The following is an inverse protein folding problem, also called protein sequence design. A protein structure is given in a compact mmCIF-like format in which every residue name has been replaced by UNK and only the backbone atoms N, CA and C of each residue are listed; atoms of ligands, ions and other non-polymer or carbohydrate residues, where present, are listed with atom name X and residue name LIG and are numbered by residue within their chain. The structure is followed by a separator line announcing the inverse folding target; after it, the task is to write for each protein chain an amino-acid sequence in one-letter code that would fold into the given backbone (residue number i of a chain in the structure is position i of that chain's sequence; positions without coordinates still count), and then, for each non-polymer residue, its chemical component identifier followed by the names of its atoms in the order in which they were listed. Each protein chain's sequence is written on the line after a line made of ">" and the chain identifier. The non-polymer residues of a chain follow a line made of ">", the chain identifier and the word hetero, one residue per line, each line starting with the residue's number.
data_IF_125478962372
#
_entry.id   IF_125478962372
#
_cell.length_a   1.000
_cell.length_b   1.000
_cell.length_c   1.000
_cell.angle_alpha   90.00
_cell.angle_beta   90.00
_cell.angle_gamma   90.00
#
_symmetry.space_group_name_H-M   'P 1'
#
loop_
_entity.id
_entity.type
_entity.pdbx_description
1 polymer ?
2 non-polymer ?
3 water ?
#
# COMPACT_ATOMS: atom_id res chain seq x y z
N UNK A 2 11.37 -3.90 -27.64
CA UNK A 2 10.98 -2.98 -26.54
C UNK A 2 12.11 -2.93 -25.50
N UNK A 3 12.17 -1.82 -24.76
CA UNK A 3 13.18 -1.62 -23.74
C UNK A 3 12.60 -1.48 -22.34
N UNK A 4 13.34 -1.92 -21.33
CA UNK A 4 12.85 -1.80 -19.96
C UNK A 4 13.32 -0.47 -19.36
N UNK A 5 12.88 -0.18 -18.14
CA UNK A 5 13.26 1.08 -17.49
C UNK A 5 14.75 1.26 -17.22
N UNK A 6 15.51 0.17 -17.35
CA UNK A 6 16.95 0.22 -17.11
C UNK A 6 17.75 0.36 -18.41
N UNK A 7 17.05 0.30 -19.54
CA UNK A 7 17.71 0.42 -20.83
C UNK A 7 18.03 -0.92 -21.46
N UNK A 8 17.71 -2.00 -20.76
CA UNK A 8 17.97 -3.32 -21.30
C UNK A 8 16.79 -3.84 -22.11
N UNK A 9 16.92 -5.05 -22.64
CA UNK A 9 15.84 -5.62 -23.43
C UNK A 9 14.68 -5.88 -22.48
N UNK A 10 13.46 -5.64 -22.91
CA UNK A 10 12.31 -5.87 -22.04
C UNK A 10 12.11 -7.37 -21.86
N UNK A 11 12.25 -7.84 -20.62
CA UNK A 11 12.08 -9.25 -20.30
C UNK A 11 10.60 -9.54 -20.13
N UNK A 12 10.25 -10.83 -20.20
CA UNK A 12 8.86 -11.26 -20.03
C UNK A 12 8.48 -11.03 -18.58
N UNK A 13 7.22 -10.68 -18.37
CA UNK A 13 6.70 -10.43 -17.03
C UNK A 13 6.14 -11.74 -16.49
N UNK A 14 5.27 -12.36 -17.29
CA UNK A 14 4.67 -13.63 -16.91
C UNK A 14 4.15 -14.36 -18.14
N UNK A 15 4.46 -15.64 -18.22
CA UNK A 15 4.02 -16.47 -19.31
C UNK A 15 2.92 -17.41 -18.81
N UNK A 16 2.74 -17.47 -17.50
CA UNK A 16 1.66 -18.27 -16.91
C UNK A 16 1.31 -17.80 -15.50
N UNK A 17 0.19 -17.06 -15.38
CA UNK A 17 -0.65 -16.73 -16.53
C UNK A 17 -0.03 -15.73 -17.51
N UNK A 18 -0.34 -15.91 -18.79
CA UNK A 18 0.16 -15.06 -19.86
C UNK A 18 -0.38 -13.65 -19.66
N UNK A 19 0.51 -12.69 -19.48
CA UNK A 19 0.10 -11.32 -19.24
C UNK A 19 0.41 -10.36 -20.41
N UNK A 20 0.16 -9.08 -20.20
CA UNK A 20 0.43 -8.09 -21.23
C UNK A 20 -0.80 -7.77 -22.07
N UNK A 21 -0.90 -6.52 -22.52
CA UNK A 21 -2.02 -6.10 -23.34
C UNK A 21 -2.16 -6.97 -24.60
N UNK A 22 -1.03 -7.36 -25.17
CA UNK A 22 -1.03 -8.17 -26.38
C UNK A 22 -0.96 -9.66 -26.04
N UNK A 23 -1.01 -9.94 -24.74
CA UNK A 23 -0.97 -11.30 -24.23
C UNK A 23 0.20 -12.13 -24.77
N UNK A 24 1.37 -11.50 -24.81
CA UNK A 24 2.59 -12.16 -25.24
C UNK A 24 3.56 -12.25 -24.07
N UNK A 25 3.03 -12.00 -22.88
CA UNK A 25 3.84 -12.07 -21.66
C UNK A 25 4.68 -10.85 -21.33
N UNK A 26 4.67 -9.85 -22.21
CA UNK A 26 5.47 -8.65 -21.99
C UNK A 26 4.65 -7.40 -21.72
N UNK A 27 5.17 -6.52 -20.87
CA UNK A 27 4.46 -5.28 -20.54
C UNK A 27 4.75 -4.18 -21.55
N UNK A 28 4.54 -4.49 -22.83
CA UNK A 28 4.76 -3.52 -23.88
C UNK A 28 3.41 -2.86 -24.19
N UNK A 29 3.46 -1.64 -24.68
CA UNK A 29 2.23 -0.93 -24.96
C UNK A 29 2.15 -0.38 -26.38
N UNK A 30 1.04 0.31 -26.66
CA UNK A 30 0.84 0.88 -27.97
C UNK A 30 -0.43 1.72 -27.94
N UNK A 31 -0.79 2.37 -29.06
CA UNK A 31 -1.98 3.20 -29.20
C UNK A 31 -3.27 2.66 -28.58
N UNK A 32 -3.60 1.41 -28.90
CA UNK A 32 -4.83 0.81 -28.39
C UNK A 32 -4.83 0.47 -26.90
N UNK A 33 -3.66 0.39 -26.30
CA UNK A 33 -3.54 0.09 -24.88
C UNK A 33 -3.65 1.39 -24.10
N UNK A 34 -4.85 1.98 -24.08
CA UNK A 34 -5.07 3.25 -23.41
C UNK A 34 -4.77 3.21 -21.90
N UNK A 35 -4.75 2.01 -21.32
CA UNK A 35 -4.48 1.88 -19.90
C UNK A 35 -3.00 1.82 -19.59
N UNK A 36 -2.18 1.68 -20.63
CA UNK A 36 -0.72 1.60 -20.48
C UNK A 36 -0.30 0.52 -19.49
N UNK A 37 -0.48 -0.73 -19.89
CA UNK A 37 -0.11 -1.89 -19.07
C UNK A 37 1.39 -2.12 -19.18
N UNK A 38 2.15 -1.19 -18.61
CA UNK A 38 3.60 -1.21 -18.68
C UNK A 38 4.40 -1.56 -17.42
N UNK A 39 3.74 -1.72 -16.27
CA UNK A 39 4.44 -2.05 -15.04
C UNK A 39 4.32 -3.53 -14.69
N UNK A 40 5.44 -4.23 -14.63
CA UNK A 40 5.38 -5.63 -14.26
C UNK A 40 5.47 -5.67 -12.75
N UNK A 41 4.43 -6.15 -12.10
CA UNK A 41 4.44 -6.21 -10.65
C UNK A 41 4.07 -7.59 -10.14
N UNK A 42 4.45 -7.87 -8.91
CA UNK A 42 4.16 -9.14 -8.28
C UNK A 42 2.97 -8.86 -7.37
N UNK A 43 1.84 -9.49 -7.66
CA UNK A 43 0.62 -9.26 -6.89
C UNK A 43 0.69 -9.57 -5.40
N UNK A 44 0.03 -8.73 -4.61
CA UNK A 44 -0.06 -8.92 -3.18
C UNK A 44 -1.54 -8.89 -2.92
N UNK A 45 -1.96 -9.54 -1.84
CA UNK A 45 -3.37 -9.56 -1.49
C UNK A 45 -3.83 -8.14 -1.20
N UNK A 46 -2.97 -7.38 -0.52
CA UNK A 46 -3.28 -6.00 -0.17
C UNK A 46 -3.60 -5.17 -1.41
N UNK A 47 -2.74 -5.27 -2.42
CA UNK A 47 -2.96 -4.50 -3.65
C UNK A 47 -4.22 -4.98 -4.36
N UNK A 48 -4.37 -6.30 -4.48
CA UNK A 48 -5.55 -6.83 -5.16
C UNK A 48 -6.84 -6.33 -4.50
N UNK A 49 -6.88 -6.32 -3.17
CA UNK A 49 -8.08 -5.85 -2.48
C UNK A 49 -8.25 -4.35 -2.64
N UNK A 50 -7.17 -3.61 -2.49
CA UNK A 50 -7.23 -2.15 -2.64
C UNK A 50 -7.68 -1.72 -4.01
N UNK A 51 -7.04 -2.24 -5.05
CA UNK A 51 -7.39 -1.83 -6.39
C UNK A 51 -8.85 -2.20 -6.75
N UNK A 52 -9.38 -3.26 -6.14
CA UNK A 52 -10.77 -3.63 -6.42
C UNK A 52 -11.66 -2.55 -5.79
N UNK A 53 -11.27 -2.04 -4.63
CA UNK A 53 -12.05 -1.00 -3.97
C UNK A 53 -12.07 0.25 -4.83
N UNK A 54 -11.01 0.45 -5.62
CA UNK A 54 -10.91 1.62 -6.47
C UNK A 54 -11.57 1.37 -7.84
N UNK A 55 -12.32 0.28 -7.94
CA UNK A 55 -13.02 -0.04 -9.17
C UNK A 55 -12.28 -0.86 -10.22
N UNK A 56 -11.17 -1.48 -9.82
CA UNK A 56 -10.36 -2.29 -10.71
C UNK A 56 -10.33 -3.74 -10.22
N UNK A 57 -11.28 -4.54 -10.70
CA UNK A 57 -11.38 -5.94 -10.29
C UNK A 57 -10.41 -6.82 -11.06
N UNK A 58 -9.34 -7.24 -10.40
CA UNK A 58 -8.36 -8.11 -11.03
C UNK A 58 -8.48 -9.52 -10.46
N UNK A 59 -9.49 -9.73 -9.61
CA UNK A 59 -9.65 -11.04 -9.02
C UNK A 59 -10.66 -11.89 -9.78
N UNK A 60 -11.70 -11.27 -10.31
CA UNK A 60 -12.72 -12.02 -11.06
C UNK A 60 -12.23 -12.43 -12.45
N UNK A 61 -12.32 -13.73 -12.76
CA UNK A 61 -11.86 -14.20 -14.07
C UNK A 61 -12.72 -13.62 -15.20
N UNK A 62 -12.09 -13.34 -16.34
CA UNK A 62 -12.81 -12.83 -17.52
C UNK A 62 -12.14 -13.58 -18.66
N UNK A 63 -12.51 -14.86 -18.86
CA UNK A 63 -11.92 -15.69 -19.92
C UNK A 63 -12.06 -15.12 -21.34
N UNK A 64 -13.12 -14.35 -21.58
CA UNK A 64 -13.33 -13.76 -22.90
C UNK A 64 -12.25 -12.70 -23.18
N UNK A 65 -11.52 -12.30 -22.14
CA UNK A 65 -10.45 -11.31 -22.21
C UNK A 65 -9.12 -12.02 -21.97
N UNK A 66 -9.15 -13.35 -21.98
CA UNK A 66 -7.96 -14.14 -21.70
C UNK A 66 -7.39 -13.69 -20.37
N UNK A 67 -8.29 -13.39 -19.44
CA UNK A 67 -7.90 -12.94 -18.11
C UNK A 67 -8.32 -14.04 -17.12
N UNK A 68 -7.38 -14.65 -16.42
CA UNK A 68 -7.70 -15.73 -15.48
C UNK A 68 -8.13 -15.36 -14.06
N UNK A 69 -7.99 -14.11 -13.66
CA UNK A 69 -8.34 -13.75 -12.30
C UNK A 69 -7.01 -13.97 -11.61
N UNK A 70 -6.52 -12.94 -10.94
CA UNK A 70 -5.20 -13.04 -10.30
C UNK A 70 -5.16 -13.46 -8.82
N UNK A 71 -4.00 -13.97 -8.42
CA UNK A 71 -3.75 -14.41 -7.05
C UNK A 71 -2.44 -13.80 -6.56
N UNK A 72 -2.29 -13.69 -5.24
CA UNK A 72 -1.06 -13.12 -4.69
C UNK A 72 0.11 -13.94 -5.24
N UNK A 73 1.19 -13.28 -5.65
CA UNK A 73 2.31 -14.02 -6.19
C UNK A 73 2.41 -14.01 -7.69
N UNK A 74 1.28 -13.79 -8.36
CA UNK A 74 1.26 -13.74 -9.82
C UNK A 74 2.01 -12.50 -10.24
N UNK A 75 2.69 -12.54 -11.38
CA UNK A 75 3.34 -11.36 -11.89
C UNK A 75 2.40 -10.96 -13.01
N UNK A 76 2.11 -9.67 -13.10
CA UNK A 76 1.16 -9.20 -14.09
C UNK A 76 1.49 -7.78 -14.54
N UNK A 77 1.14 -7.47 -15.79
CA UNK A 77 1.39 -6.13 -16.32
C UNK A 77 0.23 -5.24 -15.94
N UNK A 78 0.51 -4.30 -15.05
CA UNK A 78 -0.49 -3.37 -14.55
C UNK A 78 -0.51 -2.05 -15.29
N UNK A 79 -1.67 -1.41 -15.27
CA UNK A 79 -1.81 -0.09 -15.86
C UNK A 79 -0.96 0.79 -14.98
N UNK A 80 -0.15 1.65 -15.57
CA UNK A 80 0.70 2.53 -14.80
C UNK A 80 -0.10 3.33 -13.77
N UNK A 81 -1.27 3.81 -14.17
CA UNK A 81 -2.12 4.61 -13.29
C UNK A 81 -2.62 3.84 -12.06
N UNK A 82 -2.91 2.56 -12.24
CA UNK A 82 -3.38 1.76 -11.13
C UNK A 82 -2.25 1.45 -10.16
N UNK A 83 -1.02 1.31 -10.67
CA UNK A 83 0.10 1.07 -9.78
C UNK A 83 0.39 2.36 -9.04
N UNK A 84 0.32 3.47 -9.77
CA UNK A 84 0.57 4.80 -9.19
C UNK A 84 -0.43 5.11 -8.09
N UNK A 85 -1.70 4.83 -8.36
CA UNK A 85 -2.77 5.06 -7.40
C UNK A 85 -2.48 4.29 -6.11
N UNK A 86 -2.07 3.04 -6.25
CA UNK A 86 -1.74 2.20 -5.10
C UNK A 86 -0.52 2.72 -4.36
N UNK A 87 0.46 3.22 -5.10
CA UNK A 87 1.67 3.75 -4.49
C UNK A 87 1.35 4.95 -3.59
N UNK A 88 0.45 5.80 -4.05
CA UNK A 88 0.07 6.96 -3.26
C UNK A 88 -0.72 6.53 -2.03
N UNK A 89 -1.26 5.32 -2.07
CA UNK A 89 -2.03 4.78 -0.94
C UNK A 89 -1.14 3.87 -0.08
N UNK A 90 0.15 3.83 -0.41
CA UNK A 90 1.11 3.03 0.33
C UNK A 90 0.94 1.52 0.21
N UNK A 91 0.28 1.07 -0.86
CA UNK A 91 0.02 -0.34 -1.05
C UNK A 91 0.44 -0.85 -2.43
N UNK A 92 1.38 -0.15 -3.06
CA UNK A 92 1.85 -0.55 -4.39
C UNK A 92 2.61 -1.87 -4.29
N UNK A 93 2.30 -2.80 -5.23
CA UNK A 93 2.98 -4.10 -5.21
C UNK A 93 4.39 -3.97 -5.78
N UNK A 94 5.29 -4.91 -5.40
CA UNK A 94 6.68 -4.89 -5.86
C UNK A 94 6.78 -4.90 -7.38
N UNK A 95 7.78 -4.21 -7.91
CA UNK A 95 8.02 -4.08 -9.33
C UNK A 95 9.18 -4.93 -9.85
N UNK A 96 9.02 -5.48 -11.06
CA UNK A 96 10.09 -6.25 -11.68
C UNK A 96 10.61 -5.28 -12.72
N UNK A 97 11.69 -4.58 -12.39
CA UNK A 97 12.26 -3.59 -13.28
C UNK A 97 12.62 -4.07 -14.68
N UNK A 98 13.23 -5.26 -14.78
CA UNK A 98 13.64 -5.80 -16.07
C UNK A 98 12.47 -6.11 -17.00
N UNK A 99 11.28 -6.26 -16.44
CA UNK A 99 10.09 -6.56 -17.24
C UNK A 99 9.13 -5.37 -17.29
N UNK A 100 9.59 -4.21 -16.85
CA UNK A 100 8.78 -3.01 -16.86
C UNK A 100 9.25 -2.12 -18.02
N UNK A 101 8.34 -1.83 -18.94
CA UNK A 101 8.64 -1.00 -20.11
C UNK A 101 9.10 0.40 -19.75
N UNK A 102 9.99 0.97 -20.56
CA UNK A 102 10.47 2.31 -20.29
C UNK A 102 9.32 3.31 -20.31
N UNK A 103 8.21 2.94 -20.96
CA UNK A 103 7.04 3.82 -21.03
C UNK A 103 6.49 4.12 -19.63
N UNK A 104 6.84 3.28 -18.66
CA UNK A 104 6.38 3.47 -17.30
C UNK A 104 6.94 4.77 -16.71
N UNK A 105 8.07 5.19 -17.23
CA UNK A 105 8.71 6.40 -16.73
C UNK A 105 7.93 7.68 -17.00
N UNK A 106 6.84 7.59 -17.76
CA UNK A 106 6.00 8.76 -18.04
C UNK A 106 5.00 8.93 -16.90
N UNK A 107 4.92 7.93 -16.04
CA UNK A 107 3.98 7.95 -14.93
C UNK A 107 4.67 7.92 -13.57
N UNK A 108 5.77 7.17 -13.50
CA UNK A 108 6.52 7.02 -12.26
C UNK A 108 8.00 7.25 -12.47
N UNK A 109 8.63 7.91 -11.49
CA UNK A 109 10.06 8.20 -11.53
C UNK A 109 10.81 6.88 -11.34
N UNK A 110 11.93 6.71 -12.04
CA UNK A 110 12.68 5.47 -11.91
C UNK A 110 13.10 5.21 -10.46
N UNK A 111 13.46 6.25 -9.72
CA UNK A 111 13.86 6.06 -8.33
C UNK A 111 12.72 5.48 -7.49
N UNK A 112 11.50 5.84 -7.83
CA UNK A 112 10.35 5.33 -7.09
C UNK A 112 10.14 3.87 -7.45
N UNK A 113 10.33 3.54 -8.72
CA UNK A 113 10.18 2.17 -9.19
C UNK A 113 11.24 1.30 -8.50
N UNK A 114 12.47 1.78 -8.46
CA UNK A 114 13.56 1.06 -7.83
C UNK A 114 13.30 0.82 -6.35
N UNK A 115 12.72 1.79 -5.67
CA UNK A 115 12.44 1.66 -4.25
C UNK A 115 11.43 0.54 -3.98
N UNK A 116 10.70 0.14 -5.01
CA UNK A 116 9.75 -0.94 -4.90
C UNK A 116 10.13 -2.18 -5.66
N UNK A 117 11.37 -2.27 -6.07
CA UNK A 117 11.76 -3.35 -6.93
C UNK A 117 12.04 -4.65 -6.21
N UNK A 118 11.77 -5.77 -6.87
CA UNK A 118 12.18 -7.10 -6.42
C UNK A 118 13.58 -7.39 -6.96
N UNK A 119 13.98 -6.64 -7.97
CA UNK A 119 15.21 -6.92 -8.70
C UNK A 119 16.14 -5.72 -8.89
N UNK B 2 -15.89 10.70 11.89
CA UNK B 2 -15.72 11.18 13.31
C UNK B 2 -16.19 10.07 14.25
N UNK B 3 -16.31 8.87 13.70
CA UNK B 3 -16.71 7.69 14.45
C UNK B 3 -15.55 6.74 14.42
N UNK B 4 -15.42 5.92 15.45
CA UNK B 4 -14.35 4.94 15.49
C UNK B 4 -14.90 3.62 14.96
N UNK B 5 -14.04 2.60 14.87
CA UNK B 5 -14.46 1.30 14.35
C UNK B 5 -15.54 0.55 15.12
N UNK B 6 -15.81 0.97 16.35
CA UNK B 6 -16.84 0.32 17.15
C UNK B 6 -18.14 1.11 17.06
N UNK B 7 -18.11 2.18 16.28
CA UNK B 7 -19.30 3.01 16.11
C UNK B 7 -19.40 4.13 17.12
N UNK B 8 -18.41 4.24 18.00
CA UNK B 8 -18.42 5.28 19.01
C UNK B 8 -17.73 6.55 18.54
N UNK B 9 -17.65 7.54 19.43
CA UNK B 9 -17.01 8.80 19.08
C UNK B 9 -15.52 8.53 18.94
N UNK B 10 -14.89 9.15 17.94
CA UNK B 10 -13.46 8.95 17.72
C UNK B 10 -12.66 9.70 18.78
N UNK B 11 -12.00 8.95 19.65
CA UNK B 11 -11.19 9.57 20.69
C UNK B 11 -9.86 9.99 20.09
N UNK B 12 -9.17 10.90 20.77
CA UNK B 12 -7.88 11.35 20.29
C UNK B 12 -6.89 10.21 20.37
N UNK B 13 -6.00 10.12 19.39
CA UNK B 13 -5.00 9.07 19.38
C UNK B 13 -3.82 9.54 20.22
N UNK B 14 -3.31 10.74 19.91
CA UNK B 14 -2.19 11.29 20.66
C UNK B 14 -2.03 12.79 20.44
N UNK B 15 -2.05 13.54 21.53
CA UNK B 15 -1.91 14.99 21.44
C UNK B 15 -0.44 15.37 21.61
N UNK B 16 0.36 14.43 22.12
CA UNK B 16 1.78 14.68 22.33
C UNK B 16 2.58 13.38 22.39
N UNK B 17 3.36 13.08 21.33
CA UNK B 17 3.56 13.93 20.16
C UNK B 17 2.27 14.01 19.32
N UNK B 18 1.98 15.18 18.78
CA UNK B 18 0.76 15.36 18.00
C UNK B 18 0.75 14.54 16.71
N UNK B 19 -0.21 13.62 16.63
CA UNK B 19 -0.32 12.75 15.48
C UNK B 19 -1.49 13.09 14.55
N UNK B 20 -1.68 12.27 13.52
CA UNK B 20 -2.75 12.49 12.56
C UNK B 20 -2.29 13.20 11.30
N UNK B 21 -2.90 12.85 10.18
CA UNK B 21 -2.55 13.48 8.90
C UNK B 21 -2.79 14.98 8.97
N UNK B 22 -3.84 15.38 9.69
CA UNK B 22 -4.16 16.80 9.81
C UNK B 22 -3.54 17.40 11.07
N UNK B 23 -2.67 16.63 11.71
CA UNK B 23 -1.98 17.07 12.93
C UNK B 23 -2.91 17.63 14.00
N UNK B 24 -4.06 16.98 14.18
CA UNK B 24 -5.03 17.41 15.19
C UNK B 24 -5.12 16.34 16.28
N UNK B 25 -4.16 15.42 16.28
CA UNK B 25 -4.14 14.37 17.28
C UNK B 25 -5.09 13.21 17.08
N UNK B 26 -5.92 13.27 16.06
CA UNK B 26 -6.88 12.19 15.79
C UNK B 26 -6.57 11.52 14.46
N UNK B 27 -7.02 10.28 14.33
CA UNK B 27 -6.78 9.54 13.10
C UNK B 27 -7.92 9.77 12.10
N UNK B 28 -8.16 11.04 11.79
CA UNK B 28 -9.19 11.42 10.84
C UNK B 28 -8.57 11.31 9.47
N UNK B 29 -9.40 11.08 8.46
CA UNK B 29 -8.88 10.93 7.12
C UNK B 29 -9.81 11.59 6.11
N UNK B 30 -9.50 11.38 4.84
CA UNK B 30 -10.30 11.95 3.77
C UNK B 30 -9.57 11.70 2.47
N UNK B 31 -10.12 12.13 1.34
CA UNK B 31 -9.47 11.92 0.03
C UNK B 31 -8.03 12.41 -0.07
N UNK B 32 -7.71 13.55 0.57
CA UNK B 32 -6.35 14.04 0.47
C UNK B 32 -5.35 13.13 1.17
N UNK B 33 -5.82 12.44 2.19
CA UNK B 33 -4.98 11.52 2.95
C UNK B 33 -5.02 10.16 2.26
N UNK B 34 -4.40 10.07 1.08
CA UNK B 34 -4.38 8.83 0.33
C UNK B 34 -3.74 7.68 1.10
N UNK B 35 -2.83 8.02 2.01
CA UNK B 35 -2.16 6.99 2.81
C UNK B 35 -3.11 6.39 3.84
N UNK B 36 -4.20 7.09 4.11
CA UNK B 36 -5.20 6.62 5.06
C UNK B 36 -4.64 6.36 6.47
N UNK B 37 -4.23 7.44 7.14
CA UNK B 37 -3.67 7.37 8.49
C UNK B 37 -4.82 7.21 9.47
N UNK B 38 -5.45 6.04 9.42
CA UNK B 38 -6.62 5.74 10.25
C UNK B 38 -6.46 4.81 11.46
N UNK B 39 -5.35 4.12 11.56
CA UNK B 39 -5.16 3.19 12.67
C UNK B 39 -4.38 3.81 13.83
N UNK B 40 -5.03 3.96 14.98
CA UNK B 40 -4.31 4.47 16.14
C UNK B 40 -3.63 3.28 16.76
N UNK B 41 -2.31 3.28 16.77
CA UNK B 41 -1.59 2.16 17.32
C UNK B 41 -0.58 2.59 18.37
N UNK B 42 -0.21 1.64 19.22
CA UNK B 42 0.79 1.89 20.22
C UNK B 42 2.09 1.40 19.65
N UNK B 43 3.10 2.25 19.69
CA UNK B 43 4.40 1.89 19.15
C UNK B 43 5.10 0.84 20.02
N UNK B 44 5.80 -0.07 19.37
CA UNK B 44 6.58 -1.10 20.06
C UNK B 44 7.94 -1.04 19.42
N UNK B 45 8.96 -1.53 20.13
CA UNK B 45 10.30 -1.52 19.59
C UNK B 45 10.34 -2.32 18.29
N UNK B 46 9.71 -3.49 18.31
CA UNK B 46 9.68 -4.36 17.13
C UNK B 46 9.07 -3.72 15.89
N UNK B 47 7.94 -3.04 16.07
CA UNK B 47 7.29 -2.40 14.94
C UNK B 47 8.10 -1.19 14.45
N UNK B 48 8.61 -0.40 15.38
CA UNK B 48 9.37 0.77 15.00
C UNK B 48 10.58 0.37 14.15
N UNK B 49 11.29 -0.67 14.56
CA UNK B 49 12.45 -1.12 13.81
C UNK B 49 12.02 -1.68 12.45
N UNK B 50 10.96 -2.50 12.45
CA UNK B 50 10.45 -3.09 11.22
C UNK B 50 9.99 -2.10 10.17
N UNK B 51 9.11 -1.19 10.56
CA UNK B 51 8.59 -0.22 9.61
C UNK B 51 9.70 0.72 9.10
N UNK B 52 10.72 0.93 9.93
CA UNK B 52 11.84 1.79 9.52
C UNK B 52 12.59 1.12 8.37
N UNK B 53 12.75 -0.20 8.45
CA UNK B 53 13.45 -0.91 7.39
C UNK B 53 12.60 -1.01 6.12
N UNK B 54 11.31 -0.71 6.26
CA UNK B 54 10.40 -0.74 5.13
C UNK B 54 10.38 0.65 4.51
N UNK B 55 11.19 1.54 5.06
CA UNK B 55 11.26 2.90 4.54
C UNK B 55 10.36 3.91 5.22
N UNK B 56 9.80 3.55 6.37
CA UNK B 56 8.93 4.42 7.12
C UNK B 56 9.60 4.69 8.46
N UNK B 57 10.51 5.67 8.47
CA UNK B 57 11.24 6.00 9.68
C UNK B 57 10.49 6.89 10.67
N UNK B 58 9.96 6.28 11.72
CA UNK B 58 9.23 7.01 12.74
C UNK B 58 10.09 7.16 13.99
N UNK B 59 11.32 6.66 13.92
CA UNK B 59 12.24 6.72 15.05
C UNK B 59 13.14 7.95 15.04
N UNK B 60 13.68 8.27 13.87
CA UNK B 60 14.58 9.40 13.72
C UNK B 60 13.90 10.75 13.89
N UNK B 61 14.42 11.58 14.81
CA UNK B 61 13.78 12.89 14.99
C UNK B 61 14.03 13.70 13.72
N UNK B 62 13.06 14.53 13.36
CA UNK B 62 13.18 15.39 12.19
C UNK B 62 12.63 16.73 12.66
N UNK B 63 13.43 17.46 13.46
CA UNK B 63 13.07 18.77 14.00
C UNK B 63 12.59 19.74 12.94
N UNK B 64 13.21 19.68 11.77
CA UNK B 64 12.85 20.58 10.69
C UNK B 64 11.43 20.29 10.23
N UNK B 65 10.89 19.14 10.63
CA UNK B 65 9.53 18.76 10.26
C UNK B 65 8.67 18.75 11.51
N UNK B 66 9.23 19.26 12.60
CA UNK B 66 8.55 19.32 13.89
C UNK B 66 8.15 17.92 14.35
N UNK B 67 8.99 16.95 14.01
CA UNK B 67 8.75 15.55 14.38
C UNK B 67 9.84 15.14 15.38
N UNK B 68 9.47 14.79 16.61
CA UNK B 68 10.40 14.38 17.66
C UNK B 68 10.94 12.95 17.62
N UNK B 69 10.31 12.09 16.82
CA UNK B 69 10.74 10.72 16.78
C UNK B 69 9.86 10.03 17.80
N UNK B 70 9.47 8.78 17.52
CA UNK B 70 8.61 8.07 18.44
C UNK B 70 9.34 7.07 19.33
N UNK B 71 8.71 6.76 20.46
CA UNK B 71 9.25 5.82 21.43
C UNK B 71 8.21 4.75 21.72
N UNK B 72 8.64 3.57 22.16
CA UNK B 72 7.68 2.51 22.45
C UNK B 72 6.68 3.06 23.45
N UNK B 73 5.40 2.78 23.25
CA UNK B 73 4.40 3.29 24.18
C UNK B 73 3.63 4.48 23.62
N UNK B 74 4.25 5.21 22.69
CA UNK B 74 3.59 6.36 22.07
C UNK B 74 2.43 5.84 21.25
N UNK B 75 1.43 6.67 21.03
CA UNK B 75 0.32 6.30 20.17
C UNK B 75 0.51 7.12 18.93
N UNK B 76 0.22 6.54 17.78
CA UNK B 76 0.40 7.24 16.52
C UNK B 76 -0.59 6.74 15.49
N UNK B 77 -1.03 7.63 14.61
CA UNK B 77 -1.98 7.26 13.56
C UNK B 77 -1.20 6.71 12.38
N UNK B 78 -1.32 5.41 12.16
CA UNK B 78 -0.62 4.76 11.07
C UNK B 78 -1.45 4.62 9.82
N UNK B 79 -0.76 4.55 8.69
CA UNK B 79 -1.39 4.34 7.41
C UNK B 79 -1.91 2.92 7.50
N UNK B 80 -3.13 2.70 7.00
CA UNK B 80 -3.71 1.36 7.06
C UNK B 80 -2.77 0.32 6.45
N UNK B 81 -2.14 0.65 5.32
CA UNK B 81 -1.26 -0.30 4.66
C UNK B 81 -0.01 -0.62 5.50
N UNK B 82 0.50 0.36 6.24
CA UNK B 82 1.69 0.14 7.06
C UNK B 82 1.35 -0.76 8.24
N UNK B 83 0.15 -0.58 8.81
CA UNK B 83 -0.22 -1.42 9.93
C UNK B 83 -0.44 -2.84 9.44
N UNK B 84 -1.18 -2.98 8.34
CA UNK B 84 -1.47 -4.29 7.81
C UNK B 84 -0.21 -5.07 7.42
N UNK B 85 0.77 -4.40 6.80
CA UNK B 85 1.98 -5.12 6.41
C UNK B 85 2.76 -5.57 7.65
N UNK B 86 2.70 -4.78 8.72
CA UNK B 86 3.40 -5.18 9.94
C UNK B 86 2.69 -6.39 10.53
N UNK B 87 1.37 -6.41 10.43
CA UNK B 87 0.61 -7.54 10.96
C UNK B 87 1.00 -8.80 10.22
N UNK B 88 1.14 -8.67 8.90
CA UNK B 88 1.54 -9.80 8.06
C UNK B 88 2.96 -10.27 8.35
N UNK B 89 3.79 -9.33 8.80
CA UNK B 89 5.18 -9.62 9.09
C UNK B 89 5.37 -10.21 10.49
N UNK B 90 4.29 -10.29 11.25
CA UNK B 90 4.36 -10.85 12.59
C UNK B 90 4.70 -9.86 13.69
N UNK B 91 4.67 -8.56 13.39
CA UNK B 91 4.98 -7.55 14.39
C UNK B 91 3.96 -6.41 14.41
N UNK B 92 2.68 -6.76 14.31
CA UNK B 92 1.62 -5.76 14.32
C UNK B 92 1.63 -5.03 15.66
N UNK B 93 1.60 -3.68 15.62
CA UNK B 93 1.59 -2.99 16.91
C UNK B 93 0.16 -2.97 17.43
N UNK B 94 -0.02 -2.88 18.76
CA UNK B 94 -1.35 -2.88 19.36
C UNK B 94 -2.22 -1.75 18.78
N UNK B 95 -3.51 -2.03 18.68
CA UNK B 95 -4.46 -1.06 18.14
C UNK B 95 -5.32 -0.45 19.24
N UNK B 96 -5.64 0.83 19.11
CA UNK B 96 -6.51 1.51 20.06
C UNK B 96 -7.79 1.68 19.26
N UNK B 97 -8.72 0.75 19.46
CA UNK B 97 -9.98 0.78 18.74
C UNK B 97 -10.78 2.08 18.85
N UNK B 98 -10.86 2.63 20.06
CA UNK B 98 -11.63 3.86 20.26
C UNK B 98 -11.08 5.08 19.52
N UNK B 99 -9.81 5.03 19.11
CA UNK B 99 -9.20 6.14 18.41
C UNK B 99 -8.86 5.80 16.97
N UNK B 100 -9.39 4.67 16.50
CA UNK B 100 -9.17 4.23 15.13
C UNK B 100 -10.44 4.54 14.34
N UNK B 101 -10.27 5.30 13.26
CA UNK B 101 -11.39 5.70 12.40
C UNK B 101 -12.13 4.54 11.76
N UNK B 102 -13.44 4.70 11.64
CA UNK B 102 -14.29 3.68 11.03
C UNK B 102 -13.78 3.38 9.62
N UNK B 103 -13.12 4.36 9.02
CA UNK B 103 -12.59 4.21 7.68
C UNK B 103 -11.58 3.06 7.60
N UNK B 104 -11.03 2.66 8.73
CA UNK B 104 -10.06 1.58 8.75
C UNK B 104 -10.70 0.25 8.34
N UNK B 105 -12.01 0.14 8.53
CA UNK B 105 -12.71 -1.09 8.20
C UNK B 105 -12.81 -1.44 6.71
N UNK B 106 -12.50 -0.51 5.82
CA UNK B 106 -12.55 -0.87 4.41
C UNK B 106 -11.20 -1.43 4.00
N UNK B 107 -10.21 -1.30 4.88
CA UNK B 107 -8.86 -1.79 4.59
C UNK B 107 -8.50 -3.03 5.42
N UNK B 108 -8.99 -3.06 6.67
CA UNK B 108 -8.70 -4.17 7.58
C UNK B 108 -9.99 -4.64 8.26
N UNK B 109 -10.11 -5.95 8.49
CA UNK B 109 -11.31 -6.48 9.14
C UNK B 109 -11.33 -6.14 10.63
N UNK B 110 -12.52 -5.90 11.16
CA UNK B 110 -12.67 -5.55 12.57
C UNK B 110 -12.12 -6.61 13.51
N UNK B 111 -12.38 -7.88 13.24
CA UNK B 111 -11.88 -8.91 14.13
C UNK B 111 -10.35 -8.99 14.16
N UNK B 112 -9.71 -8.58 13.07
CA UNK B 112 -8.25 -8.58 13.01
C UNK B 112 -7.75 -7.45 13.90
N UNK B 113 -8.42 -6.30 13.83
CA UNK B 113 -8.03 -5.15 14.66
C UNK B 113 -8.29 -5.49 16.12
N UNK B 114 -9.43 -6.13 16.39
CA UNK B 114 -9.76 -6.50 17.76
C UNK B 114 -8.77 -7.49 18.36
N UNK B 115 -8.22 -8.36 17.53
CA UNK B 115 -7.26 -9.36 17.99
C UNK B 115 -5.99 -8.71 18.54
N UNK B 116 -5.73 -7.47 18.11
CA UNK B 116 -4.55 -6.73 18.54
C UNK B 116 -4.87 -5.50 19.36
N UNK B 117 -6.12 -5.41 19.83
CA UNK B 117 -6.55 -4.23 20.58
C UNK B 117 -6.14 -4.12 22.05
N UNK B 118 -5.88 -2.89 22.48
CA UNK B 118 -5.49 -2.62 23.87
C UNK B 118 -6.76 -2.31 24.64
N UNK B 119 -7.82 -2.01 23.89
CA UNK B 119 -9.09 -1.62 24.51
C UNK B 119 -10.31 -2.33 23.95
N UNK B 120 -10.21 -3.63 23.70
CA UNK B 120 -11.35 -4.38 23.18
C UNK B 120 -12.46 -4.32 24.23
N UNK B 121 -13.72 -4.37 23.80
CA UNK B 121 -14.95 -4.35 24.59
C UNK B 121 -15.16 -5.60 25.44
X LIG C 1 -4.30 -2.82 -13.77
X LIG D 1 -1.84 -1.03 -30.49
X LIG E 1 2.52 5.33 8.87
#
# INVERSE_FOLDING_TARGET
>A
XSQNVLGGVLRACSMDPETGFYRDGHCRTGPRDTGSHVVCAEMTEAFLEYTKRQGNDLMTPRPEMDFPGLEPGDRWCLCAARWREAMEAGVAPPVVLAATSEAALKAVDLEVLKAHAVDAPLEHHHHHH
>B
XSQNVLGGVLRACSMDPETGFYRDGHCRTGPRDTGSHVVCAEMTEAFLEYTKRQGNDLMTPRPEMDFPGLEPGDRWCLCAARWREAMEAGVAPPVVLAATSEAALKAVDLEVLKAHAVDAPLEHHHHHH
>C hetero
1 BR BR
>D hetero
1 BR BR
>E hetero
1 BR BR
#
